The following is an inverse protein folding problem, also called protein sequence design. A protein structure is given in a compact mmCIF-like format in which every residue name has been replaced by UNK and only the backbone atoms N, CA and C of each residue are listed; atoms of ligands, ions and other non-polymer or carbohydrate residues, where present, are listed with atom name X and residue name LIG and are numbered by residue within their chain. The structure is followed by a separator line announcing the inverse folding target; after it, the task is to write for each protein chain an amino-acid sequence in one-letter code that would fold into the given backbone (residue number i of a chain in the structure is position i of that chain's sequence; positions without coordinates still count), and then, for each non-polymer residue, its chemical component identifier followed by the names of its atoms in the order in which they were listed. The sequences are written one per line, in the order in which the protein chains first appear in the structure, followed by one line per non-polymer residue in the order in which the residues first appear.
data_IF_315096511063
#
_entry.id   IF_315096511063
#
_cell.length_a   1.000
_cell.length_b   1.000
_cell.length_c   1.000
_cell.angle_alpha   90.00
_cell.angle_beta   90.00
_cell.angle_gamma   90.00
#
_symmetry.space_group_name_H-M   'P 1'
#
loop_
_entity.id
_entity.type
_entity.pdbx_description
1 polymer ?
#
# COMPACT_ATOMS: atom_id res chain seq x y z
N UNK A 1 7.56 13.01 8.17
CA UNK A 1 6.52 13.20 7.84
C UNK A 1 5.60 11.49 8.13
N UNK A 2 4.70 11.88 8.58
CA UNK A 2 4.33 10.48 9.72
C UNK A 2 4.69 9.49 8.86
N UNK A 3 3.59 8.89 7.56
CA UNK A 3 4.07 8.02 6.84
C UNK A 3 5.24 7.46 6.68
N UNK A 4 6.23 8.44 6.51
CA UNK A 4 7.66 7.42 6.15
C UNK A 4 8.23 7.44 7.83
N UNK A 5 8.25 8.05 8.31
CA UNK A 5 8.73 8.10 9.94
C UNK A 5 8.34 6.38 10.46
N UNK A 6 6.99 6.05 10.09
CA UNK A 6 6.25 5.02 10.82
C UNK A 6 6.80 3.67 9.87
N UNK A 7 6.89 3.94 8.41
CA UNK A 7 7.71 2.89 7.37
C UNK A 7 9.21 2.74 8.33
N UNK A 8 9.87 3.94 8.70
CA UNK A 8 10.77 3.34 9.07
C UNK A 8 11.51 2.58 10.26
N UNK A 9 9.84 3.32 11.08
CA UNK A 9 10.23 2.12 12.37
C UNK A 9 9.88 0.93 12.26
N UNK A 10 8.59 0.50 11.46
CA UNK A 10 8.28 -0.74 11.19
C UNK A 10 9.65 -1.43 10.28
N UNK A 11 10.01 -0.88 9.26
CA UNK A 11 11.14 -1.58 8.63
C UNK A 11 12.27 -1.81 9.77
N UNK A 12 12.95 -1.26 10.86
CA UNK A 12 13.20 -1.49 11.81
C UNK A 12 13.36 -2.20 12.57
N UNK A 13 11.91 -2.38 13.34
CA UNK A 13 11.56 -3.56 13.78
C UNK A 13 10.91 -4.96 13.26
N UNK A 14 11.35 -4.92 12.09
CA UNK A 14 11.58 -6.06 11.49
C UNK A 14 12.81 -6.65 10.70
N UNK A 15 13.56 -5.95 11.37
CA UNK A 15 15.12 -5.94 10.90
C UNK A 15 15.53 -6.19 9.71
N UNK A 16 14.90 -5.88 8.63
CA UNK A 16 15.24 -5.65 7.26
C UNK A 16 16.70 -5.55 6.76
N UNK A 17 16.97 -5.86 5.73
CA UNK A 17 18.45 -5.48 5.34
C UNK A 17 18.65 -4.49 4.75
N UNK A 18 17.77 -3.82 4.46
CA UNK A 18 17.90 -2.18 3.58
C UNK A 18 16.21 -1.96 3.34
N UNK A 19 16.42 -0.09 3.78
CA UNK A 19 15.25 0.28 4.03
C UNK A 19 15.89 1.83 2.89
N UNK A 20 14.93 2.06 2.26
CA UNK A 20 14.94 3.21 0.88
C UNK A 20 13.93 3.95 1.04
N UNK A 21 14.15 5.48 1.30
CA UNK A 21 13.14 6.43 0.69
C UNK A 21 13.43 6.56 -0.55
N UNK A 22 12.46 6.64 -1.75
CA UNK A 22 12.43 7.68 -2.96
C UNK A 22 11.73 8.86 -3.03
N UNK A 23 12.42 9.70 -3.46
CA UNK A 23 11.63 11.16 -3.38
C UNK A 23 11.14 11.37 -4.81
N UNK A 24 9.72 11.10 -5.19
CA UNK A 24 8.51 11.38 -6.12
C UNK A 24 8.36 12.53 -6.36
N UNK A 25 8.04 13.59 -5.54
CA UNK A 25 7.46 14.96 -6.04
C UNK A 25 7.41 15.24 -7.36
N UNK A 26 6.11 16.03 -7.70
CA UNK A 26 5.92 16.15 -8.80
C UNK A 26 5.84 15.18 -9.96
N UNK A 27 5.90 14.10 -9.91
CA UNK A 27 5.84 13.13 -11.17
C UNK A 27 4.66 12.45 -11.56
N UNK A 28 4.09 12.39 -10.36
CA UNK A 28 2.60 11.91 -10.28
C UNK A 28 1.70 13.60 -10.52
N UNK A 29 1.04 13.47 -11.86
CA UNK A 29 -0.22 14.48 -11.47
C UNK A 29 -1.10 13.81 -11.38
N UNK A 30 -2.32 14.31 -10.80
CA UNK A 30 -4.04 13.86 -10.70
C UNK A 30 -5.32 14.79 -10.02
N UNK A 31 -5.95 14.69 -10.57
CA UNK A 31 -7.34 15.43 -9.72
C UNK A 31 -7.44 14.99 -8.16
N UNK A 32 -6.92 13.71 -7.99
CA UNK A 32 -7.18 13.43 -6.30
C UNK A 32 -6.80 14.23 -5.37
N UNK A 33 -7.24 14.53 -4.72
CA UNK A 33 -7.18 15.39 -3.19
C UNK A 33 -5.95 14.75 -2.74
N UNK A 34 -5.05 13.86 -2.67
CA UNK A 34 -4.10 13.19 -2.62
C UNK A 34 -2.87 14.53 -3.17
N UNK A 35 -3.46 14.78 -4.16
CA UNK A 35 -2.22 15.69 -5.21
C UNK A 35 -2.22 16.46 -5.52
N UNK A 36 -4.17 17.49 -5.12
CA UNK A 36 -4.35 18.24 -5.38
C UNK A 36 -5.30 19.66 -4.01
N UNK A 37 -5.71 20.64 -4.30
CA UNK A 37 -6.23 21.24 -3.11
C UNK A 37 -7.71 20.70 -3.02
N UNK A 38 -7.95 19.75 -3.90
CA UNK A 38 -9.37 19.01 -3.37
C UNK A 38 -9.68 18.43 -1.99
N UNK A 39 -11.20 18.30 -1.44
CA UNK A 39 -11.19 17.74 -0.07
C UNK A 39 -11.63 16.69 -0.03
N UNK A 40 -10.96 15.74 0.96
CA UNK A 40 -11.04 14.50 1.23
C UNK A 40 -12.83 13.82 1.57
N UNK A 41 -12.91 12.89 1.07
CA UNK A 41 -14.19 12.50 1.42
C UNK A 41 -14.43 11.52 3.18
N UNK A 42 -15.05 11.91 3.48
CA UNK A 42 -15.19 11.90 5.55
C UNK A 42 -15.54 10.69 5.50
N UNK A 43 -15.78 9.39 6.08
CA UNK A 43 -16.15 8.56 6.69
C UNK A 43 -16.53 8.30 8.02
N UNK A 44 -17.72 7.79 8.53
CA UNK A 44 -17.76 7.48 9.60
C UNK A 44 -17.52 5.93 10.17
N UNK A 45 -17.12 5.20 8.85
CA UNK A 45 -17.48 3.77 9.45
C UNK A 45 -17.14 2.78 8.14
N UNK A 46 -16.86 1.81 7.61
CA UNK A 46 -16.77 0.87 6.41
C UNK A 46 -18.03 0.86 5.48
N UNK A 47 -19.04 1.07 6.34
CA UNK A 47 -20.41 0.94 5.74
C UNK A 47 -20.98 2.23 5.19
N UNK A 48 -20.17 3.16 5.93
CA UNK A 48 -20.82 4.54 5.29
C UNK A 48 -19.97 4.93 3.75
N UNK A 49 -18.79 4.43 4.39
CA UNK A 49 -17.83 4.57 2.97
C UNK A 49 -18.29 3.49 1.77
N UNK A 50 -19.09 2.38 1.83
CA UNK A 50 -19.03 1.63 0.80
C UNK A 50 -20.87 2.17 0.63
N UNK A 51 -21.36 2.64 1.15
CA UNK A 51 -22.84 2.96 0.70
C UNK A 51 -22.23 4.47 -0.21
N UNK A 52 -21.69 5.50 0.00
CA UNK A 52 -21.28 6.39 -0.30
C UNK A 52 -20.30 6.22 -1.62
N UNK A 53 -19.41 5.55 -1.73
CA UNK A 53 -18.64 4.97 -2.54
C UNK A 53 -19.58 4.36 -3.84
N UNK A 54 -19.77 3.72 -3.41
CA UNK A 54 -21.24 2.17 -4.40
C UNK A 54 -20.28 1.42 -5.06
N UNK A 55 -20.41 1.60 -6.37
CA UNK A 55 -19.61 0.62 -7.60
C UNK A 55 -18.50 2.08 -8.18
N UNK A 56 -18.54 3.16 -7.65
CA UNK A 56 -17.32 4.25 -8.30
C UNK A 56 -16.26 3.71 -7.35
N UNK A 57 -15.08 4.61 -8.30
CA UNK A 57 -13.66 4.60 -7.67
C UNK A 57 -13.50 5.58 -6.58
N UNK A 58 -13.16 5.51 -5.40
CA UNK A 58 -12.54 6.24 -4.15
C UNK A 58 -12.22 7.48 -4.76
N UNK A 59 -12.30 9.04 -4.52
CA UNK A 59 -11.64 9.99 -5.05
C UNK A 59 -10.02 10.02 -4.37
N UNK A 60 -9.87 9.81 -3.78
CA UNK A 60 -8.10 9.36 -3.29
C UNK A 60 -7.62 8.42 -4.65
N UNK A 61 -8.31 7.95 -5.16
CA UNK A 61 -7.42 7.23 -6.24
C UNK A 61 -6.29 8.41 -7.29
N UNK A 62 -5.27 7.53 -7.37
CA UNK A 62 -4.38 8.41 -8.06
C UNK A 62 -4.06 7.48 -9.27
N UNK A 63 -4.63 7.84 -9.99
CA UNK A 63 -3.99 6.86 -11.81
C UNK A 63 -2.63 6.28 -11.86
N UNK A 64 -2.40 5.22 -11.87
CA UNK A 64 -1.01 4.84 -12.36
C UNK A 64 0.19 5.00 -11.06
N UNK A 65 -0.02 5.35 -10.04
CA UNK A 65 0.18 5.26 -8.68
C UNK A 65 1.17 3.92 -8.26
N UNK A 66 0.40 2.93 -8.39
CA UNK A 66 0.72 1.53 -7.90
C UNK A 66 1.53 1.03 -9.26
N UNK A 67 1.54 1.33 -10.23
CA UNK A 67 2.18 0.70 -11.41
C UNK A 67 3.55 1.54 -11.39
N UNK A 68 3.67 3.18 -11.03
CA UNK A 68 5.29 3.54 -11.14
C UNK A 68 6.04 3.20 -9.84
N UNK A 69 4.79 2.83 -8.60
CA UNK A 69 5.82 2.44 -7.21
C UNK A 69 6.09 0.83 -7.70
N UNK A 70 5.54 -0.03 -8.36
CA UNK A 70 6.11 -1.12 -8.33
C UNK A 70 7.21 -1.26 -8.89
N UNK A 71 6.70 -0.20 -10.20
CA UNK A 71 8.27 -0.49 -11.66
C UNK A 71 9.64 0.19 -10.67
N UNK A 72 9.15 0.74 -10.12
CA UNK A 72 10.47 1.37 -9.03
C UNK A 72 11.32 0.22 -8.37
N UNK A 73 10.19 -0.29 -7.32
CA UNK A 73 10.57 -1.53 -6.26
C UNK A 73 11.10 -2.41 -7.01
N UNK A 74 10.45 -3.02 -8.47
CA UNK A 74 10.93 -4.19 -9.19
C UNK A 74 12.43 -3.48 -10.04
N UNK A 75 12.76 -1.97 -10.07
CA UNK A 75 13.55 -1.81 -10.66
C UNK A 75 15.15 -1.79 -9.22
N UNK A 76 14.85 -1.60 -8.63
CA UNK A 76 15.77 -1.86 -7.42
C UNK A 76 16.29 -3.21 -6.72
N UNK A 77 15.07 -3.89 -6.59
CA UNK A 77 15.06 -5.93 -6.51
C UNK A 77 15.85 -6.44 -7.21
N UNK A 78 15.72 -5.82 -8.99
CA UNK A 78 16.57 -6.02 -9.71
C UNK A 78 17.94 -5.94 -9.30
N UNK A 79 18.51 -5.06 -9.16
CA UNK A 79 19.44 -4.32 -9.17
C UNK A 79 20.37 -4.86 -7.58
N UNK A 80 19.13 -5.38 -6.93
CA UNK A 80 19.81 -6.50 -5.67
C UNK A 80 19.98 -7.63 -5.89
N UNK A 81 19.56 -8.27 -7.04
CA UNK A 81 19.51 -9.62 -7.31
C UNK A 81 18.75 -10.15 -6.66
N UNK A 82 17.47 -9.74 -6.80
CA UNK A 82 16.29 -10.53 -6.07
C UNK A 82 15.11 -10.63 -7.44
N UNK A 83 14.90 -12.18 -7.03
CA UNK A 83 13.66 -12.28 -8.65
C UNK A 83 11.97 -11.91 -7.97
N UNK A 84 11.79 -11.74 -6.57
CA UNK A 84 10.57 -12.09 -6.21
C UNK A 84 10.42 -10.04 -5.70
N UNK A 85 8.81 -9.61 -5.69
CA UNK A 85 8.64 -8.82 -5.12
C UNK A 85 7.17 -8.94 -4.44
N UNK A 86 7.20 -8.13 -3.16
CA UNK A 86 5.85 -8.77 -2.28
C UNK A 86 5.11 -6.76 -2.45
N UNK A 87 4.05 -7.09 -2.24
CA UNK A 87 3.74 -5.92 -1.93
C UNK A 87 2.21 -5.75 -1.35
N UNK A 88 1.83 -4.98 -0.83
CA UNK A 88 0.53 -5.06 0.54
C UNK A 88 -0.73 -4.58 -0.20
N UNK A 89 -0.65 -4.56 -1.77
CA UNK A 89 -2.28 -4.36 -2.54
C UNK A 89 -3.33 -5.44 -2.44
N UNK A 90 -4.16 -5.18 -1.81
CA UNK A 90 -5.74 -6.28 -1.43
C UNK A 90 -6.86 -5.65 -2.21
N UNK A 91 -7.59 -6.29 -2.97
CA UNK A 91 -8.69 -6.22 -3.93
C UNK A 91 -9.97 -6.13 -2.75
N UNK A 92 -9.96 -6.65 -1.52
CA UNK A 92 -11.10 -7.02 -0.80
C UNK A 92 -10.56 -5.53 0.10
N UNK A 93 -11.24 -4.29 -0.58
CA UNK A 93 -11.11 -2.77 -0.32
C UNK A 93 -12.07 -2.05 -1.14
N UNK A 94 -12.96 -1.71 -0.28
CA UNK A 94 -14.17 -0.69 -0.75
C UNK A 94 -13.95 0.57 -1.53
N UNK A 95 -12.49 0.67 -1.10
CA UNK A 95 -12.26 1.99 -2.69
C UNK A 95 -12.29 2.13 -3.57
N UNK A 96 -12.58 0.05 -4.50
CA UNK A 96 -12.51 -0.25 -5.63
C UNK A 96 -11.35 0.65 -6.65
N UNK A 97 -10.08 0.10 -5.92
CA UNK A 97 -9.22 1.05 -7.18
C UNK A 97 -8.73 -0.02 -7.90
N UNK A 98 -8.90 0.38 -9.28
CA UNK A 98 -8.05 -0.84 -10.83
C UNK A 98 -7.43 -1.84 -10.54
N UNK A 99 -5.88 -0.75 -9.74
CA UNK A 99 -4.71 -0.82 -9.25
C UNK A 99 -4.26 -1.84 -8.23
N UNK A 100 -5.15 -2.28 -7.56
CA UNK A 100 -5.13 -2.98 -6.49
C UNK A 100 -5.96 -4.53 -6.84
N UNK A 101 -5.85 -4.95 -7.62
CA UNK A 101 -6.63 -6.37 -8.31
C UNK A 101 -5.74 -7.18 -8.85
N UNK A 102 -6.04 -8.68 -8.42
CA UNK A 102 -4.86 -9.59 -8.82
C UNK A 102 -5.03 -9.38 -10.29
N UNK A 103 -5.96 -8.98 -11.12
CA UNK A 103 -5.87 -8.57 -12.58
C UNK A 103 -5.10 -8.06 -13.12
N UNK A 104 -4.94 -7.13 -12.20
CA UNK A 104 -3.53 -5.48 -12.07
C UNK A 104 -2.50 -6.61 -11.72
N UNK A 105 -2.12 -7.15 -10.37
CA UNK A 105 -1.12 -8.08 -10.06
C UNK A 105 -0.33 -8.86 -11.31
N UNK A 106 -0.69 -9.47 -11.78
CA UNK A 106 -1.10 -10.78 -13.29
C UNK A 106 -0.40 -9.82 -14.37
N UNK A 107 -1.02 -8.84 -14.72
CA UNK A 107 -0.83 -7.85 -15.84
C UNK A 107 0.41 -7.29 -15.68
N UNK A 108 0.83 -7.04 -14.36
CA UNK A 108 2.05 -6.20 -14.05
C UNK A 108 3.22 -6.91 -14.02
N UNK A 109 2.95 -8.46 -13.34
CA UNK A 109 4.21 -9.50 -13.53
C UNK A 109 4.62 -9.99 -14.82
N UNK A 110 3.53 -9.51 -15.89
CA UNK A 110 3.28 -10.68 -16.88
C UNK A 110 4.29 -9.39 -17.90
N UNK A 111 3.58 -7.87 -17.37
CA UNK A 111 4.45 -6.47 -18.26
C UNK A 111 6.29 -6.95 -18.24
N UNK A 112 6.69 -7.11 -16.72
CA UNK A 112 7.98 -7.20 -16.26
C UNK A 112 8.55 -8.21 -16.74
N UNK A 113 8.19 -9.33 -16.81
CA UNK A 113 8.96 -10.72 -17.30
C UNK A 113 8.81 -10.41 -18.80
N UNK A 114 7.87 -9.43 -19.62
CA UNK A 114 8.49 -9.34 -20.70
C UNK A 114 9.15 -8.09 -21.20
N UNK A 115 9.28 -6.87 -20.30
CA UNK A 115 10.53 -6.13 -20.08
C UNK A 115 12.11 -6.62 -20.20
N UNK A 116 11.76 -7.48 -18.99
CA UNK A 116 13.00 -8.08 -18.86
C UNK A 116 13.86 -9.10 -20.15
N UNK A 117 12.34 -9.97 -20.74
CA UNK A 117 13.13 -11.01 -21.55
C UNK A 117 12.99 -12.04 -20.89
N UNK A 118 12.76 -12.35 -19.92
CA UNK A 118 12.82 -13.63 -19.19
C UNK A 118 11.28 -13.92 -18.33
N UNK A 119 11.19 -15.02 -17.81
CA UNK A 119 9.79 -15.60 -16.85
C UNK A 119 10.02 -15.96 -15.57
N UNK A 120 11.15 -15.43 -14.57
CA UNK A 120 11.50 -15.44 -13.21
C UNK A 120 11.24 -14.72 -12.06
N UNK A 121 10.72 -13.78 -12.81
CA UNK A 121 10.31 -12.44 -11.40
C UNK A 121 8.98 -12.98 -11.32
N UNK A 122 8.80 -12.46 -10.02
CA UNK A 122 7.69 -13.05 -9.27
C UNK A 122 6.97 -11.64 -8.75
N UNK A 123 5.94 -11.55 -8.87
CA UNK A 123 5.12 -10.11 -7.91
C UNK A 123 3.63 -10.71 -7.18
N UNK A 124 4.58 -10.98 -5.64
CA UNK A 124 3.33 -11.73 -4.92
C UNK A 124 2.46 -10.65 -3.97
N UNK A 125 1.36 -10.70 -3.91
CA UNK A 125 0.36 -10.09 -3.07
C UNK A 125 -0.28 -10.51 -1.88
N UNK A 126 0.44 -11.20 -0.69
CA UNK A 126 0.05 -12.29 0.03
C UNK A 126 -1.54 -11.64 0.92
N UNK A 127 -1.70 -10.61 0.88
CA UNK A 127 -3.44 -9.80 1.45
C UNK A 127 -4.46 -9.87 0.66
N UNK A 128 -4.27 -10.27 -0.87
CA UNK A 128 -4.92 -10.08 -1.94
C UNK A 128 -6.49 -10.41 -2.19
N UNK A 129 -7.03 -11.32 -1.19
CA UNK A 129 -7.78 -11.78 -0.90
C UNK A 129 -8.47 -11.83 0.50
N UNK A 130 -7.30 -10.83 1.35
CA UNK A 130 -8.28 -11.03 2.72
C UNK A 130 -8.82 -9.39 2.94
N UNK A 131 -10.00 -9.29 3.53
CA UNK A 131 -10.73 -8.37 4.03
C UNK A 131 -9.55 -7.94 5.08
N UNK A 132 -9.77 -6.45 5.16
CA UNK A 132 -9.06 -5.70 6.70
C UNK A 132 -9.69 -5.86 7.91
N UNK A 133 -10.58 -7.01 8.03
CA UNK A 133 -10.60 -7.58 9.67
C UNK A 133 -9.83 -9.33 9.44
N UNK A 134 -9.39 -9.53 8.22
CA UNK A 134 -9.07 -10.71 8.39
C UNK A 134 -7.25 -10.41 8.35
N UNK A 135 -6.86 -9.55 7.83
CA UNK A 135 -5.72 -8.81 7.39
C UNK A 135 -4.78 -8.55 9.24
N UNK A 136 -6.15 -8.05 9.79
CA UNK A 136 -5.60 -7.81 11.29
C UNK A 136 -5.84 -8.98 12.01
N UNK A 137 -6.45 -9.85 11.96
CA UNK A 137 -6.52 -11.43 12.94
C UNK A 137 -5.19 -12.17 12.70
N UNK A 138 -4.79 -12.15 10.94
CA UNK A 138 -3.61 -12.86 10.89
C UNK A 138 -2.37 -11.78 11.71
N UNK A 139 -2.17 -10.37 11.98
CA UNK A 139 -1.19 -9.68 12.25
C UNK A 139 -1.35 -10.43 13.85
N UNK A 140 -1.95 -10.15 14.20
CA UNK A 140 -2.65 -10.55 15.59
C UNK A 140 -2.16 -11.86 16.36
N UNK A 141 -1.95 -12.96 15.07
CA UNK A 141 -1.45 -13.99 15.11
C UNK A 141 -0.15 -14.16 15.40
N UNK A 142 0.93 -13.28 15.06
CA UNK A 142 2.18 -12.81 14.53
C UNK A 142 2.49 -11.86 15.56
N UNK A 143 3.27 -12.16 17.04
CA UNK A 143 3.02 -10.99 17.97
C UNK A 143 4.50 -9.86 17.49
N UNK A 144 5.51 -10.11 16.76
CA UNK A 144 5.96 -9.17 15.99
C UNK A 144 5.44 -8.61 15.10
N UNK A 145 4.66 -8.71 14.61
CA UNK A 145 3.82 -8.07 13.32
C UNK A 145 2.76 -7.40 14.05
N UNK A 146 2.65 -7.85 14.92
CA UNK A 146 1.08 -7.34 15.97
C UNK A 146 1.87 -5.77 16.85
N UNK A 147 2.94 -5.84 17.22
CA UNK A 147 3.96 -5.07 17.82
C UNK A 147 4.27 -3.50 16.81
N UNK A 148 4.32 -4.77 15.27
CA UNK A 148 5.02 -3.49 14.95
C UNK A 148 3.89 -2.41 13.97
N UNK A 149 2.65 -3.09 13.94
CA UNK A 149 1.62 -2.89 13.22
C UNK A 149 0.88 -1.68 13.84
N UNK A 150 0.97 -1.55 15.27
CA UNK A 150 0.93 -0.44 16.51
C UNK A 150 2.01 1.04 16.00
N UNK A 151 2.60 1.27 15.49
CA UNK A 151 3.53 2.35 14.87
C UNK A 151 3.18 2.22 13.79
N UNK A 152 2.23 1.40 12.57
CA UNK A 152 1.82 2.27 11.40
C UNK A 152 1.40 3.46 11.42
N UNK A 153 0.91 4.19 10.19
CA UNK A 153 0.09 4.92 10.11
C UNK A 153 -0.66 5.13 9.14
N UNK A 154 -1.59 5.12 9.50
CA UNK A 154 -3.04 4.92 8.12
C UNK A 154 -3.91 6.15 7.99
N UNK A 155 -4.07 7.23 8.13
CA UNK A 155 -4.98 8.43 8.00
C UNK A 155 -4.17 9.30 6.80
N UNK A 156 -4.67 9.54 6.13
CA UNK A 156 -3.91 11.08 4.85
C UNK A 156 -3.93 12.21 6.03
N UNK A 157 -4.56 12.67 7.36
CA UNK A 157 -4.68 13.27 7.69
C UNK A 157 -3.52 14.48 8.57
N UNK A 158 -2.84 12.81 8.90
CA UNK A 158 -1.67 13.54 9.16
C UNK A 158 -1.63 13.52 11.30
N UNK A 159 -2.74 13.53 11.54
CA UNK A 159 -3.14 13.84 12.97
C UNK A 159 -2.89 13.14 14.34
N UNK A 160 -2.24 12.01 13.77
CA UNK A 160 -2.09 11.19 15.12
C UNK A 160 -0.47 10.58 14.78
N UNK A 161 0.18 10.72 15.44
CA UNK A 161 1.77 10.64 15.48
C UNK A 161 1.36 8.67 15.56
N UNK A 162 2.37 8.33 15.29
CA UNK A 162 2.47 6.51 15.07
C UNK A 162 3.11 6.48 16.75
N UNK A 163 3.74 6.77 17.45
CA UNK A 163 3.90 6.57 19.03
C UNK A 163 2.83 6.31 20.15
N UNK A 164 1.65 6.81 19.74
CA UNK A 164 0.53 6.60 21.09
C UNK A 164 0.03 5.52 20.72
N UNK A 165 0.32 4.50 21.52
CA UNK A 165 0.03 2.89 21.65
C UNK A 165 -1.48 3.16 22.07
N UNK A 166 -2.01 4.28 22.51
CA UNK A 166 -3.49 4.13 23.28
C UNK A 166 -4.61 4.17 21.81
N UNK A 167 -4.30 4.37 20.92
CA UNK A 167 -5.43 4.44 19.25
C UNK A 167 -4.75 4.15 18.13
N UNK A 168 -4.39 2.50 18.57
CA UNK A 168 -4.56 1.41 17.80
C UNK A 168 -6.00 1.02 17.12
N UNK A 169 -6.22 2.54 16.18
CA UNK A 169 -7.13 2.49 15.54
C UNK A 169 -7.35 1.60 14.31
N UNK A 170 -7.54 0.06 15.07
CA UNK A 170 -7.98 -1.04 14.29
C UNK A 170 -8.82 -1.54 14.23
#
# INVERSE_FOLDING_TARGET
VAEIDAACMVAEMAEVTSHEVVELAGILKSTSPLLSDAELEQYTDAGSMAATIGDRVELTFVPMRNTLFLTIAMNRAIALGCDTLVTGICQEDNANYPDCTEAFRMAFELMANRSLGVHRFEVLAPLMHLSKAETVKLAHSMPECWAALAYSHTSYDGKYPPTDMNHANV
#
